data_IF_482057922328
#
_entry.id   IF_482057922328
#
_cell.length_a   1.000
_cell.length_b   1.000
_cell.length_c   1.000
_cell.angle_alpha   90.00
_cell.angle_beta   90.00
_cell.angle_gamma   90.00
#
_symmetry.space_group_name_H-M   'P 1'
#
loop_
_entity.id
_entity.type
_entity.pdbx_description
1 polymer ?
#
# COMPACT_ATOMS: atom_id res chain seq x y z
N UNK A 1 -15.30 12.12 10.78
CA UNK A 1 -14.06 12.03 11.40
C UNK A 1 -13.17 11.98 10.19
N UNK A 2 -12.14 13.20 10.31
CA UNK A 2 -10.99 13.07 9.48
C UNK A 2 -9.86 12.28 10.04
N UNK A 3 -9.24 11.06 9.00
CA UNK A 3 -8.72 10.16 9.20
C UNK A 3 -7.35 11.07 8.95
N UNK A 4 -6.14 10.98 9.27
CA UNK A 4 -4.92 11.86 9.26
C UNK A 4 -4.35 10.34 8.92
N UNK A 5 -3.71 10.96 7.42
CA UNK A 5 -2.89 9.41 6.72
C UNK A 5 -1.47 10.00 7.21
N UNK A 6 -0.86 9.29 7.79
CA UNK A 6 0.81 8.88 7.61
C UNK A 6 1.01 8.76 6.72
N UNK A 7 1.91 9.62 6.23
CA UNK A 7 2.61 9.65 5.25
C UNK A 7 3.68 8.46 5.05
N UNK A 8 3.94 8.02 4.03
CA UNK A 8 5.51 7.13 4.06
C UNK A 8 6.35 7.44 3.95
N UNK A 9 7.22 7.13 4.67
CA UNK A 9 8.88 7.65 4.35
C UNK A 9 9.71 6.16 4.66
N UNK A 10 10.91 6.51 4.46
CA UNK A 10 11.67 5.23 4.66
C UNK A 10 12.28 4.43 5.95
N UNK A 11 11.57 4.74 6.92
CA UNK A 11 11.90 4.53 8.84
C UNK A 11 10.43 4.19 9.08
N UNK A 12 9.03 4.10 8.32
CA UNK A 12 8.44 4.52 9.34
C UNK A 12 7.17 3.15 8.36
N UNK A 13 7.50 2.24 7.41
CA UNK A 13 6.95 1.39 6.48
C UNK A 13 6.16 0.09 7.49
N UNK A 14 6.14 -0.03 8.39
CA UNK A 14 5.78 -1.17 9.40
C UNK A 14 4.80 -0.32 10.10
N UNK A 15 4.66 0.55 10.69
CA UNK A 15 3.59 1.37 11.18
C UNK A 15 2.63 1.86 10.16
N UNK A 16 2.99 2.52 9.11
CA UNK A 16 2.72 2.79 7.99
C UNK A 16 1.72 2.05 7.37
N UNK A 17 2.10 0.94 6.99
CA UNK A 17 1.21 -0.73 6.68
C UNK A 17 0.25 -0.68 7.67
N UNK A 18 0.45 -1.24 8.68
CA UNK A 18 -0.62 -1.13 10.16
C UNK A 18 -1.66 -0.37 9.77
N UNK A 19 -1.29 1.20 9.79
CA UNK A 19 -2.47 2.10 10.24
C UNK A 19 -3.32 1.99 8.59
N UNK A 20 -2.56 1.90 7.45
CA UNK A 20 -3.24 1.78 5.91
C UNK A 20 -4.13 0.34 6.17
N UNK A 21 -3.53 -0.59 6.77
CA UNK A 21 -4.54 -1.86 6.71
C UNK A 21 -5.87 -1.78 7.61
N UNK A 22 -5.57 -0.82 8.51
CA UNK A 22 -6.85 -0.66 9.75
C UNK A 22 -7.51 0.53 8.79
N UNK A 23 -7.23 1.38 8.13
CA UNK A 23 -8.22 2.34 7.41
C UNK A 23 -8.72 1.22 6.38
N UNK A 24 -8.44 0.57 5.55
CA UNK A 24 -8.81 -0.46 4.36
C UNK A 24 -9.59 -1.48 5.25
N UNK A 25 -10.00 -2.05 6.65
CA UNK A 25 -10.90 -2.73 7.25
C UNK A 25 -12.12 -2.26 7.38
N UNK A 26 -11.93 -0.44 8.28
CA UNK A 26 -13.20 0.58 8.37
C UNK A 26 -13.58 0.23 6.91
N UNK A 27 -13.15 0.47 5.79
CA UNK A 27 -13.46 0.87 4.85
C UNK A 27 -14.22 -0.62 3.90
N UNK A 28 -14.03 -1.70 4.34
CA UNK A 28 -14.38 -3.22 3.88
C UNK A 28 -13.67 -3.09 2.70
N UNK A 29 -12.45 -2.80 2.49
CA UNK A 29 -11.86 -2.43 0.48
C UNK A 29 -10.52 -3.51 0.93
N UNK A 30 -10.21 -4.43 2.16
CA UNK A 30 -9.06 -4.72 2.36
C UNK A 30 -8.85 -6.03 1.31
N UNK A 31 -10.07 -6.75 0.81
CA UNK A 31 -9.29 -7.64 -0.81
C UNK A 31 -9.02 -6.86 -1.88
N UNK A 32 -8.98 -5.28 -1.86
CA UNK A 32 -8.23 -4.37 -2.84
C UNK A 32 -6.87 -5.01 -2.80
N UNK A 33 -6.18 -5.21 -1.91
CA UNK A 33 -4.64 -5.61 -1.24
C UNK A 33 -4.52 -6.65 -1.22
N UNK A 34 -5.10 -7.22 -0.61
CA UNK A 34 -5.03 -8.79 -0.09
C UNK A 34 -6.33 -9.64 -0.62
N UNK A 35 -6.30 -9.66 -2.03
CA UNK A 35 -7.03 -10.60 -2.14
C UNK A 35 -7.48 -12.17 -1.48
N UNK A 36 -8.39 -12.76 -0.91
CA UNK A 36 -8.64 -14.06 -0.11
C UNK A 36 -8.93 -15.47 -1.09
N UNK A 37 -9.26 -14.93 -2.43
CA UNK A 37 -9.54 -15.85 -3.65
C UNK A 37 -9.22 -15.17 -4.75
N UNK A 38 -8.79 -16.17 -5.70
CA UNK A 38 -8.99 -15.58 -6.86
C UNK A 38 -10.18 -14.83 -7.81
N UNK A 39 -10.92 -14.43 -7.13
CA UNK A 39 -12.06 -14.18 -7.49
C UNK A 39 -11.82 -12.19 -7.61
N UNK A 40 -12.55 -11.87 -8.60
CA UNK A 40 -12.40 -10.70 -9.17
C UNK A 40 -12.68 -9.66 -7.97
N UNK A 41 -11.68 -8.69 -8.07
CA UNK A 41 -11.86 -7.78 -7.07
C UNK A 41 -12.82 -6.52 -7.64
N UNK A 42 -13.75 -6.22 -6.97
CA UNK A 42 -14.83 -4.97 -7.66
C UNK A 42 -13.92 -3.79 -8.06
N UNK A 43 -14.24 -3.10 -8.54
CA UNK A 43 -13.78 -2.03 -9.26
C UNK A 43 -13.55 -0.85 -8.44
N UNK A 44 -14.82 -0.54 -7.73
CA UNK A 44 -14.62 0.67 -6.68
C UNK A 44 -13.71 0.51 -5.81
N UNK A 45 -13.64 -0.79 -5.32
CA UNK A 45 -13.39 -1.13 -4.19
C UNK A 45 -11.43 -0.62 -4.48
N UNK A 46 -11.11 -1.18 -5.81
CA UNK A 46 -9.72 -0.80 -6.05
C UNK A 46 -9.46 0.19 -6.15
N UNK A 47 -9.97 0.86 -7.06
CA UNK A 47 -10.45 2.70 -6.63
C UNK A 47 -10.00 3.29 -5.27
N UNK A 48 -10.95 2.77 -4.38
CA UNK A 48 -11.15 3.51 -3.20
C UNK A 48 -9.88 2.86 -2.61
N UNK A 49 -9.40 2.25 -2.40
CA UNK A 49 -7.87 1.84 -1.90
C UNK A 49 -6.37 2.30 -2.85
N UNK A 50 -6.77 2.45 -4.20
CA UNK A 50 -5.77 3.23 -5.12
C UNK A 50 -6.02 4.90 -4.63
N UNK A 51 -6.93 4.93 -4.20
CA UNK A 51 -6.99 6.76 -3.37
C UNK A 51 -6.35 7.27 -2.18
N UNK A 52 -6.80 6.61 -1.40
CA UNK A 52 -6.06 6.04 -0.16
C UNK A 52 -4.79 6.01 -0.36
N UNK A 53 -4.15 4.88 -1.05
CA UNK A 53 -2.91 4.82 -0.90
C UNK A 53 -1.93 5.94 -1.29
N UNK A 54 -2.45 6.64 -2.35
CA UNK A 54 -2.14 8.12 -3.20
C UNK A 54 -2.18 9.16 -1.78
N UNK A 55 -3.22 9.12 -1.24
CA UNK A 55 -2.93 10.01 0.42
C UNK A 55 -2.51 9.74 1.35
N UNK A 56 -1.77 8.49 0.90
CA UNK A 56 -0.30 7.85 2.39
C UNK A 56 1.09 7.88 1.86
N UNK A 57 1.15 8.33 0.41
CA UNK A 57 2.54 8.52 -0.28
C UNK A 57 2.72 9.25 -0.32
N UNK A 58 4.24 10.08 -0.53
CA UNK A 58 4.50 11.39 -0.62
C UNK A 58 4.71 11.69 -2.72
N UNK A 59 4.50 12.52 -2.83
CA UNK A 59 4.17 13.03 -4.28
C UNK A 59 5.57 12.32 -5.26
N UNK A 60 6.49 12.45 -5.15
CA UNK A 60 7.71 11.35 -5.90
C UNK A 60 7.59 10.25 -5.88
N UNK A 61 6.77 9.43 -5.06
CA UNK A 61 6.48 8.03 -5.31
C UNK A 61 5.11 8.10 -5.96
N UNK A 62 4.46 8.47 -6.08
CA UNK A 62 2.97 8.44 -6.65
C UNK A 62 3.65 8.37 -8.10
N UNK A 63 4.47 9.25 -8.61
CA UNK A 63 4.51 9.18 -10.23
C UNK A 63 5.29 7.96 -10.47
N UNK A 64 6.46 7.47 -9.58
CA UNK A 64 6.96 5.79 -10.05
C UNK A 64 5.89 4.55 -10.10
N UNK A 65 4.88 5.12 -9.68
CA UNK A 65 3.83 3.85 -9.53
C UNK A 65 2.76 4.35 -10.13
N UNK A 66 2.11 5.34 -11.33
CA UNK A 66 1.24 5.91 -11.81
C UNK A 66 1.00 4.88 -13.02
N UNK A 67 1.68 3.88 -13.35
CA UNK A 67 1.50 2.99 -14.33
C UNK A 67 1.09 1.54 -13.68
N UNK A 68 0.54 1.39 -12.77
CA UNK A 68 0.47 0.58 -11.49
C UNK A 68 -1.65 0.38 -11.80
N UNK A 69 -2.08 0.04 -11.50
CA UNK A 69 -3.70 0.22 -12.24
C UNK A 69 -4.47 -0.89 -11.38
N UNK A 70 -3.79 -1.71 -10.10
CA UNK A 70 -4.76 -2.35 -9.19
C UNK A 70 -4.14 -1.73 -8.19
N UNK A 71 -4.84 -1.67 -6.56
CA UNK A 71 -4.02 -1.37 -5.41
C UNK A 71 -3.64 -2.46 -4.82
N UNK A 72 -3.40 -3.72 -5.25
CA UNK A 72 -2.24 -4.90 -4.94
C UNK A 72 -1.28 -4.62 -5.77
N UNK A 73 -1.16 -3.90 -7.05
CA UNK A 73 0.17 -4.31 -7.57
C UNK A 73 1.07 -2.54 -6.80
N UNK A 74 0.16 -2.08 -6.56
CA UNK A 74 1.34 -0.43 -5.80
C UNK A 74 1.21 -1.10 -4.28
N UNK A 75 0.07 -1.82 -3.56
CA UNK A 75 0.88 -2.13 -2.25
C UNK A 75 1.95 -3.03 -2.22
N UNK A 76 1.76 -4.10 -3.15
CA UNK A 76 3.57 -4.84 -3.54
C UNK A 76 4.38 -4.11 -4.01
N UNK A 77 4.52 -2.83 -4.90
CA UNK A 77 5.37 -2.12 -4.96
C UNK A 77 5.96 -1.61 -3.82
N UNK A 78 5.17 -1.07 -2.94
CA UNK A 78 5.29 0.19 -1.65
C UNK A 78 5.95 -0.81 -0.83
N UNK A 79 5.79 -2.51 -0.63
CA UNK A 79 6.18 -3.54 0.55
C UNK A 79 7.73 -3.78 -0.25
N UNK A 80 7.78 -4.35 -1.62
CA UNK A 80 9.27 -4.42 -2.08
C UNK A 80 10.02 -3.34 -1.78
N UNK A 81 9.92 -2.18 -2.01
CA UNK A 81 11.43 -1.25 -2.00
C UNK A 81 11.67 -0.73 -0.30
N UNK A 82 10.55 -1.13 0.18
CA UNK A 82 10.90 -0.82 1.90
C UNK A 82 11.56 -2.42 2.80
N UNK A 83 10.76 -3.24 2.51
CA UNK A 83 11.04 -4.63 2.75
C UNK A 83 12.29 -5.66 2.05
N UNK A 84 12.47 -4.96 0.93
CA UNK A 84 13.76 -5.35 -0.10
C UNK A 84 14.91 -4.59 0.29
N UNK A 85 15.05 -3.32 0.99
CA UNK A 85 16.22 -3.20 1.57
C UNK A 85 16.57 -3.60 2.96
N UNK A 86 16.00 -4.46 3.67
CA UNK A 86 16.20 -5.17 4.93
C UNK A 86 17.21 -6.65 4.34
N UNK A 87 16.47 -7.39 3.54
CA UNK A 87 16.89 -8.82 2.64
C UNK A 87 18.21 -8.31 2.20
N UNK A 88 18.60 -7.12 1.86
CA UNK A 88 20.52 -7.25 1.06
C UNK A 88 21.42 -7.12 1.95
N UNK A 89 20.53 -6.67 3.32
CA UNK A 89 21.72 -6.51 4.08
C UNK A 89 21.82 -8.30 5.43
N UNK A 90 21.48 -9.54 4.91
CA UNK A 90 21.91 -10.52 5.31
C UNK A 90 22.97 -11.54 4.60
N UNK A 91 22.47 -10.94 3.66
CA UNK A 91 23.62 -11.77 2.12
C UNK A 91 24.67 -11.21 2.23
N UNK A 92 25.63 -10.62 3.02
CA UNK A 92 26.74 -10.01 2.85
C UNK A 92 27.68 -10.10 4.05
N UNK A 93 27.46 -11.05 4.93
CA UNK A 93 27.96 -10.33 6.32
C UNK A 93 28.84 -11.83 6.20
#
# INVERSE_FOLDING_TARGET
>A
MTFQYLVLNSTNYTIWAVKIKALFNVHRISEAVEPTTDAEVDQKKNNMAIAMLYQAIPENMVLQIANLTSAKEIWDALKIRHVGVDRVKEAGG
#
